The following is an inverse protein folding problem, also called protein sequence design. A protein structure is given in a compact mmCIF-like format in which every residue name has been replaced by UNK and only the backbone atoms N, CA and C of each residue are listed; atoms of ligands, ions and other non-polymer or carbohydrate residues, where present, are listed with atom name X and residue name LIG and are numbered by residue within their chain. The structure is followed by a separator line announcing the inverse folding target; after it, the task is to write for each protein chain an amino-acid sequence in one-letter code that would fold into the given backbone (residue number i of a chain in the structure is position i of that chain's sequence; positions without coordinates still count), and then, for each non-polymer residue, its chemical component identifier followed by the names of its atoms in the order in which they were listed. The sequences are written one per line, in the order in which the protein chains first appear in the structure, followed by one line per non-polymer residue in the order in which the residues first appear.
data_IF_245770642989
#
_entry.id   IF_245770642989
#
_cell.length_a   1.000
_cell.length_b   1.000
_cell.length_c   1.000
_cell.angle_alpha   90.00
_cell.angle_beta   90.00
_cell.angle_gamma   90.00
#
_symmetry.space_group_name_H-M   'P 1'
#
loop_
_entity.id
_entity.type
_entity.pdbx_description
1 polymer ?
#
# COMPACT_ATOMS: atom_id res chain seq x y z
N UNK A 1 14.94 -9.10 -6.54
CA UNK A 1 13.61 -9.62 -5.86
C UNK A 1 13.46 -8.67 -5.31
N UNK A 2 12.33 -8.50 -5.38
CA UNK A 2 11.66 -7.33 -4.21
C UNK A 2 11.33 -7.91 -2.64
N UNK A 3 11.75 -7.00 -1.91
CA UNK A 3 11.73 -7.35 -0.16
C UNK A 3 10.06 -6.86 -0.35
N UNK A 4 9.30 -6.93 1.24
CA UNK A 4 8.57 -7.15 1.75
C UNK A 4 7.94 -5.23 1.79
N UNK A 5 9.12 -4.87 2.56
CA UNK A 5 9.17 -3.57 2.78
C UNK A 5 9.33 -2.64 1.31
N UNK A 6 10.27 -2.93 0.60
CA UNK A 6 10.19 -2.48 -0.94
C UNK A 6 8.53 -2.22 -1.39
N UNK A 7 7.69 -2.78 -1.00
CA UNK A 7 6.51 -3.33 -1.43
C UNK A 7 5.13 -2.63 -0.70
N UNK A 8 5.26 -2.39 0.72
CA UNK A 8 5.10 -1.61 1.21
C UNK A 8 4.60 0.16 0.83
N UNK A 9 6.44 0.20 0.54
CA UNK A 9 6.92 1.48 0.28
C UNK A 9 6.11 1.76 -1.09
N UNK A 10 5.96 0.98 -2.24
CA UNK A 10 5.07 1.22 -3.57
C UNK A 10 3.67 0.91 -3.25
N UNK A 11 2.93 0.30 -2.54
CA UNK A 11 1.76 0.68 -2.26
C UNK A 11 1.30 2.01 -1.37
N UNK A 12 2.50 2.67 -0.93
CA UNK A 12 2.19 3.80 -0.11
C UNK A 12 2.16 4.54 -1.13
N UNK A 13 2.92 4.93 -1.83
CA UNK A 13 3.27 5.75 -2.76
C UNK A 13 2.38 5.74 -3.67
N UNK A 14 2.01 4.70 -4.31
CA UNK A 14 0.44 4.34 -5.10
C UNK A 14 -0.45 4.76 -4.82
N UNK A 15 -1.02 4.32 -3.38
CA UNK A 15 -2.39 4.68 -2.95
C UNK A 15 -2.40 6.39 -2.68
N UNK A 16 -1.12 7.19 -2.14
CA UNK A 16 -0.80 8.31 -1.82
C UNK A 16 -1.47 9.22 -3.51
N UNK A 17 -0.28 8.68 -4.40
CA UNK A 17 -0.65 9.65 -5.53
C UNK A 17 -2.04 9.53 -6.19
N UNK A 18 -2.62 8.55 -5.98
CA UNK A 18 -3.94 8.24 -6.54
C UNK A 18 -4.80 9.07 -6.01
N UNK A 19 -5.07 9.31 -4.54
CA UNK A 19 -4.94 10.36 -4.04
C UNK A 19 -5.36 11.99 -3.86
N UNK A 20 -3.82 12.38 -4.19
CA UNK A 20 -3.34 13.59 -4.05
C UNK A 20 -2.97 14.38 -5.09
N UNK A 21 -2.80 13.13 -6.33
CA UNK A 21 -1.95 13.71 -7.52
C UNK A 21 -0.30 13.34 -7.43
N UNK A 22 0.51 14.12 -6.22
CA UNK A 22 1.23 14.38 -5.88
C UNK A 22 2.39 13.08 -4.87
N UNK A 23 2.94 13.09 -4.61
CA UNK A 23 3.24 12.63 -3.31
C UNK A 23 5.03 12.83 -2.72
N UNK A 24 4.87 13.40 -1.29
CA UNK A 24 6.26 14.09 -0.67
C UNK A 24 6.46 12.98 0.36
N UNK A 25 7.55 12.61 0.96
CA UNK A 25 8.76 11.90 1.32
C UNK A 25 7.87 12.27 2.85
N UNK A 26 7.44 13.00 3.46
CA UNK A 26 6.46 13.40 4.50
C UNK A 26 5.52 12.49 4.49
N UNK A 27 4.51 12.52 3.76
CA UNK A 27 3.39 11.89 3.40
C UNK A 27 3.42 10.55 3.64
N UNK A 28 4.92 9.97 3.02
CA UNK A 28 5.16 8.33 2.95
C UNK A 28 5.77 8.16 4.33
N UNK A 29 6.40 8.97 4.82
CA UNK A 29 7.01 8.52 6.62
C UNK A 29 5.68 8.67 7.63
N UNK A 30 4.97 9.37 7.34
CA UNK A 30 3.57 9.18 7.89
C UNK A 30 2.45 8.45 7.62
N UNK A 31 2.42 7.93 6.63
CA UNK A 31 1.47 7.40 6.19
C UNK A 31 2.41 5.15 6.88
N UNK A 32 3.73 5.37 6.32
CA UNK A 32 4.18 3.64 7.16
C UNK A 32 4.83 4.21 8.39
N UNK A 33 4.83 5.09 9.02
CA UNK A 33 5.08 5.27 10.73
C UNK A 33 6.34 4.85 10.61
N UNK A 34 7.52 6.02 9.83
CA UNK A 34 8.87 5.41 9.94
C UNK A 34 9.45 6.85 9.61
N UNK A 35 11.01 7.13 9.68
CA UNK A 35 11.48 7.81 9.72
C UNK A 35 11.76 8.82 8.64
N UNK A 36 11.99 9.85 8.39
CA UNK A 36 12.06 10.63 6.84
C UNK A 36 13.14 10.60 6.06
N UNK A 37 14.70 9.90 6.95
CA UNK A 37 15.60 9.59 6.70
C UNK A 37 15.71 7.57 5.70
N UNK A 38 14.39 7.22 6.56
CA UNK A 38 14.70 5.82 6.31
C UNK A 38 13.34 5.70 4.95
N UNK A 39 12.88 6.48 4.39
CA UNK A 39 11.93 7.18 3.26
C UNK A 39 13.08 7.47 2.53
N UNK A 40 13.99 7.94 2.43
CA UNK A 40 14.70 8.64 1.23
C UNK A 40 15.61 7.63 1.33
N UNK A 41 16.17 6.45 1.98
CA UNK A 41 17.23 5.52 1.67
C UNK A 41 16.11 4.36 0.97
N UNK A 42 14.39 4.21 1.39
CA UNK A 42 13.94 3.36 0.36
C UNK A 42 13.75 3.79 -0.90
N UNK A 43 13.38 5.26 -0.49
CA UNK A 43 12.89 5.97 -2.59
C UNK A 43 14.36 5.51 -3.23
N UNK A 44 16.02 6.10 -2.63
CA UNK A 44 16.63 5.77 -3.34
C UNK A 44 16.56 4.16 -3.67
N UNK A 45 16.81 3.30 -2.97
CA UNK A 45 16.88 1.91 -3.44
C UNK A 45 15.41 1.56 -4.05
N UNK A 46 14.44 2.12 -4.02
CA UNK A 46 13.23 2.00 -5.43
C UNK A 46 13.54 2.74 -6.69
N UNK A 47 14.56 3.75 -6.74
CA UNK A 47 14.94 4.31 -8.01
C UNK A 47 16.21 3.09 -8.35
N UNK A 48 17.31 2.97 -7.92
CA UNK A 48 17.95 2.15 -8.12
C UNK A 48 18.00 0.67 -8.71
N UNK A 49 16.66 0.18 -8.65
CA UNK A 49 15.81 -0.91 -8.87
C UNK A 49 14.94 -0.66 -9.97
N UNK A 50 14.88 0.68 -10.46
CA UNK A 50 14.17 0.84 -11.79
C UNK A 50 12.38 0.78 -11.47
N UNK A 51 11.87 1.25 -10.45
CA UNK A 51 10.40 1.35 -10.00
C UNK A 51 9.66 2.72 -9.56
N UNK A 52 10.63 3.36 -9.58
CA UNK A 52 10.37 4.61 -9.54
C UNK A 52 11.27 5.31 -10.17
N UNK A 53 11.24 6.55 -10.41
CA UNK A 53 11.71 7.68 -10.57
C UNK A 53 11.59 8.97 -9.78
N UNK A 54 13.08 9.54 -9.36
CA UNK A 54 12.94 10.44 -8.22
C UNK A 54 13.19 11.84 -8.97
N UNK A 55 12.51 12.77 -9.03
CA UNK A 55 12.82 14.18 -9.75
C UNK A 55 12.75 15.12 -8.91
N UNK A 56 13.95 15.91 -8.74
CA UNK A 56 14.39 17.06 -7.62
C UNK A 56 13.10 17.99 -7.27
N UNK A 57 12.07 18.06 -8.04
CA UNK A 57 10.73 19.48 -8.83
C UNK A 57 9.84 18.63 -8.81
N UNK A 58 10.12 17.41 -9.74
CA UNK A 58 8.38 16.48 -10.69
C UNK A 58 8.20 15.43 -9.40
N UNK A 59 8.26 15.32 -7.95
CA UNK A 59 8.30 14.21 -6.72
C UNK A 59 8.43 12.87 -7.31
N UNK A 60 7.43 11.91 -6.88
CA UNK A 60 7.97 11.06 -7.48
C UNK A 60 6.94 9.59 -8.78
N UNK A 61 7.71 9.11 -9.92
CA UNK A 61 6.92 9.02 -10.74
C UNK A 61 6.96 7.03 -10.72
N UNK A 62 6.36 6.56 -10.66
CA UNK A 62 6.63 4.82 -11.37
C UNK A 62 6.98 4.83 -12.99
N UNK A 63 7.95 4.11 -12.91
CA UNK A 63 8.29 3.36 -14.22
C UNK A 63 7.18 2.48 -14.64
N UNK A 64 6.84 2.29 -15.93
CA UNK A 64 6.53 0.92 -16.32
C UNK A 64 6.46 -0.58 -14.93
N UNK A 65 7.63 -0.60 -15.25
CA UNK A 65 8.22 -2.10 -14.25
C UNK A 65 7.22 -1.62 -12.99
N UNK A 66 7.83 -0.39 -12.47
CA UNK A 66 6.95 -0.23 -10.99
C UNK A 66 5.31 0.38 -10.67
N UNK A 67 4.95 0.23 -11.70
CA UNK A 67 3.54 0.48 -12.11
C UNK A 67 3.32 -1.02 -11.89
N UNK A 68 3.47 -2.08 -12.79
CA UNK A 68 3.05 -3.33 -12.98
C UNK A 68 2.82 -4.06 -11.36
N UNK A 69 4.46 -3.69 -11.19
CA UNK A 69 4.72 -4.51 -9.89
C UNK A 69 3.10 -3.93 -8.45
N UNK A 70 3.40 -2.35 -8.43
CA UNK A 70 2.24 -1.51 -7.57
C UNK A 70 0.93 -2.16 -8.16
N UNK A 71 0.58 -1.93 -8.87
CA UNK A 71 -0.99 -2.85 -9.34
C UNK A 71 -0.83 -4.54 -8.74
N UNK A 72 -0.40 -5.33 -8.97
CA UNK A 72 -0.54 -6.64 -8.77
C UNK A 72 -0.16 -6.52 -6.97
N UNK A 73 0.51 -5.87 -6.36
CA UNK A 73 0.46 -5.45 -5.19
C UNK A 73 -0.80 -5.24 -4.40
N UNK A 74 -0.99 -4.21 -4.96
CA UNK A 74 -2.51 -3.34 -4.50
C UNK A 74 -3.68 -4.55 -4.68
N UNK A 75 -3.48 -5.47 -5.79
CA UNK A 75 -4.89 -6.21 -5.90
C UNK A 75 -4.78 -7.50 -5.25
N UNK A 76 -3.47 -7.93 -4.61
CA UNK A 76 -3.44 -8.79 -3.65
C UNK A 76 -3.68 -8.33 -2.27
N UNK A 77 -3.76 -7.07 -2.28
CA UNK A 77 -3.77 -6.18 -0.66
C UNK A 77 -5.48 -6.75 -0.86
N UNK A 78 -6.34 -6.15 -1.99
CA UNK A 78 -7.67 -5.84 -1.78
C UNK A 78 -8.20 -7.19 -1.87
N UNK A 79 -7.54 -8.06 -2.73
CA UNK A 79 -8.26 -9.69 -2.41
C UNK A 79 -8.68 -9.65 -0.68
N UNK A 80 -7.19 -9.40 -0.43
CA UNK A 80 -6.87 -10.52 0.81
C UNK A 80 -7.88 -9.19 1.87
N UNK A 81 -7.95 -8.20 2.06
CA UNK A 81 -9.00 -7.62 2.69
C UNK A 81 -10.50 -8.13 2.05
N UNK A 82 -10.65 -7.99 1.23
CA UNK A 82 -12.28 -8.41 1.02
C UNK A 82 -12.69 -9.62 1.23
N UNK A 83 -11.51 -11.08 1.27
CA UNK A 83 -11.66 -12.03 2.23
C UNK A 83 -12.09 -12.00 3.14
N UNK A 84 -11.27 -11.25 3.62
CA UNK A 84 -11.41 -11.21 5.23
C UNK A 84 -12.68 -10.38 5.76
N UNK A 85 -13.17 -9.57 5.30
CA UNK A 85 -14.14 -8.75 5.37
C UNK A 85 -15.48 -9.78 4.85
N UNK A 86 -15.54 -10.60 4.32
CA UNK A 86 -16.39 -11.46 3.82
C UNK A 86 -16.36 -12.69 5.13
N UNK A 87 -15.63 -13.16 5.46
CA UNK A 87 -15.23 -13.93 6.46
C UNK A 87 -15.64 -13.34 7.97
N UNK A 88 -15.21 -11.92 7.90
CA UNK A 88 -15.65 -11.70 9.36
C UNK A 88 -17.84 -10.97 9.06
N UNK A 89 -18.18 -10.76 7.85
CA UNK A 89 -19.50 -10.68 7.92
C UNK A 89 -20.46 -11.76 8.25
N UNK A 90 -19.69 -13.10 7.76
CA UNK A 90 -20.55 -14.60 8.03
C UNK A 90 -20.43 -14.76 9.40
N UNK A 91 -18.93 -14.51 10.04
CA UNK A 91 -19.17 -14.81 11.28
C UNK A 91 -20.09 -13.80 12.23
N UNK A 92 -20.46 -12.60 11.92
CA UNK A 92 -20.94 -11.54 12.27
C UNK A 92 -22.67 -12.26 12.28
N UNK A 93 -22.75 -12.76 11.20
CA UNK A 93 -24.50 -12.80 11.04
C UNK A 93 -24.84 -14.31 11.45
N UNK A 94 -23.95 -15.21 11.90
CA UNK A 94 -24.27 -16.13 12.40
C UNK A 94 -24.05 -16.22 13.68
N UNK A 95 -23.18 -15.59 14.05
CA UNK A 95 -23.18 -15.16 16.11
C UNK A 95 -25.01 -14.39 16.27
N UNK A 96 -25.30 -13.35 15.20
CA UNK A 96 -26.38 -12.48 15.58
C UNK A 96 -27.67 -13.68 15.55
N UNK A 97 -27.22 -14.47 14.80
CA UNK A 97 -28.62 -15.61 14.47
C UNK A 97 -28.40 -16.61 16.07
N UNK A 98 -27.46 -16.75 16.14
CA UNK A 98 -27.83 -17.51 17.67
C UNK A 98 -27.98 -17.01 18.81
N UNK A 99 -27.80 -15.71 18.74
CA UNK A 99 -28.60 -14.87 19.78
C UNK A 99 -29.58 -14.50 20.16
N UNK A 100 -30.81 -14.55 18.85
CA UNK A 100 -32.02 -14.38 18.68
C UNK A 100 -33.13 -15.42 19.24
N UNK A 101 -32.17 -16.60 18.91
CA UNK A 101 -32.51 -18.16 19.27
C UNK A 101 -32.56 -18.15 21.23
N UNK A 102 -32.29 -17.41 21.81
CA UNK A 102 -31.81 -17.70 23.24
C UNK A 102 -33.57 -17.15 24.38
N UNK A 103 -34.66 -16.32 23.88
CA UNK A 103 -35.74 -15.41 23.90
C UNK A 103 -36.65 -16.77 24.10
#
# INVERSE_FOLDING_TARGET
MTTRSMEDYLEAIWNLQDKKGYVKAKDIADKLEVTRPSVSEMIKKLSENEYIVYEKYGGIVFTAKGKKLAQEIKKRHTLLVEFLNRVFLLFHYHIDKLYQFQI
#
